data_IF_107615549306
#
_entry.id   IF_107615549306
#
_cell.length_a   1.000
_cell.length_b   1.000
_cell.length_c   1.000
_cell.angle_alpha   90.00
_cell.angle_beta   90.00
_cell.angle_gamma   90.00
#
_symmetry.space_group_name_H-M   'P 1'
#
loop_
_entity.id
_entity.type
_entity.pdbx_description
1 polymer ?
#
# COMPACT_ATOMS: atom_id res chain seq x y z
N UNK A 1 3.32 23.81 20.78
CA UNK A 1 3.73 21.98 20.57
C UNK A 1 4.51 21.98 19.82
N UNK A 2 5.75 21.43 19.14
CA UNK A 2 6.53 21.26 18.51
C UNK A 2 5.88 20.37 17.66
N UNK A 3 5.80 20.43 16.01
CA UNK A 3 5.30 19.35 15.40
C UNK A 3 6.51 18.05 15.34
N UNK A 4 7.34 18.31 16.00
CA UNK A 4 8.37 16.83 16.08
C UNK A 4 7.73 15.99 17.19
N UNK A 5 7.37 16.51 17.91
CA UNK A 5 6.73 15.82 19.64
C UNK A 5 5.02 15.02 18.50
N UNK A 6 4.48 15.47 18.36
CA UNK A 6 3.77 14.96 17.35
C UNK A 6 3.72 13.75 16.37
N UNK A 7 4.60 14.14 15.54
CA UNK A 7 5.00 12.85 15.09
C UNK A 7 5.73 11.39 15.47
N UNK A 8 6.42 12.20 16.38
CA UNK A 8 7.20 11.24 17.42
C UNK A 8 6.39 10.08 18.16
N UNK A 9 5.19 11.32 18.78
CA UNK A 9 3.91 10.16 19.73
C UNK A 9 3.09 9.33 18.60
N UNK A 10 2.53 9.81 17.13
CA UNK A 10 2.12 9.53 16.84
C UNK A 10 3.07 7.91 15.94
N UNK A 11 4.39 8.29 15.73
CA UNK A 11 5.00 7.00 15.45
C UNK A 11 4.90 5.88 16.36
N UNK A 12 5.45 6.30 17.75
CA UNK A 12 5.57 5.50 18.56
C UNK A 12 4.32 4.98 19.25
N UNK A 13 3.39 5.32 19.22
CA UNK A 13 1.65 4.95 19.57
C UNK A 13 1.07 3.93 18.52
N UNK A 14 1.52 4.38 17.35
CA UNK A 14 0.24 4.14 16.37
C UNK A 14 1.26 3.22 15.67
N UNK A 15 2.64 3.34 14.90
CA UNK A 15 3.45 2.39 14.19
C UNK A 15 3.52 1.11 14.64
N UNK A 16 4.38 1.26 15.76
CA UNK A 16 4.95 -0.11 16.44
C UNK A 16 4.07 -1.26 16.37
N UNK A 17 3.01 -0.89 17.06
CA UNK A 17 1.85 -2.04 16.95
C UNK A 17 1.22 -3.06 15.93
N UNK A 18 1.79 -1.98 14.79
CA UNK A 18 1.58 -2.26 13.47
C UNK A 18 2.41 -2.69 12.58
N UNK A 19 3.93 -2.64 13.03
CA UNK A 19 5.12 -2.98 11.91
C UNK A 19 5.28 -3.99 11.44
N UNK A 20 4.50 -5.43 12.38
CA UNK A 20 4.13 -6.80 11.36
C UNK A 20 3.62 -6.46 9.95
N UNK A 21 2.86 -6.02 10.29
CA UNK A 21 1.73 -6.15 9.15
C UNK A 21 2.27 -4.83 8.10
N UNK A 22 3.00 -4.00 8.50
CA UNK A 22 3.63 -2.76 7.22
C UNK A 22 4.55 -3.89 6.52
N UNK A 23 5.28 -4.44 7.38
CA UNK A 23 6.42 -5.46 6.70
C UNK A 23 5.68 -6.45 5.80
N UNK A 24 4.82 -7.23 6.61
CA UNK A 24 4.30 -7.86 5.36
C UNK A 24 3.57 -7.50 4.07
N UNK A 25 2.71 -5.94 4.28
CA UNK A 25 2.12 -5.55 3.05
C UNK A 25 3.40 -5.14 2.55
N UNK A 26 4.90 -4.84 2.67
CA UNK A 26 6.10 -4.51 2.05
C UNK A 26 6.70 -5.79 1.52
N UNK A 27 6.35 -6.94 2.10
CA UNK A 27 7.27 -8.15 1.44
C UNK A 27 6.24 -8.31 0.41
N UNK A 28 4.78 -8.24 0.58
CA UNK A 28 4.07 -8.74 -0.47
C UNK A 28 3.98 -7.51 -1.99
N UNK A 29 4.64 -6.38 -1.49
CA UNK A 29 4.84 -4.85 -2.55
C UNK A 29 5.98 -5.44 -3.04
N UNK A 30 7.26 -5.84 -2.54
CA UNK A 30 8.24 -6.72 -3.34
C UNK A 30 7.56 -7.94 -4.31
N UNK A 31 7.27 -8.56 -3.54
CA UNK A 31 6.41 -9.55 -4.88
C UNK A 31 5.93 -9.27 -5.90
N UNK A 32 5.28 -8.05 -6.21
CA UNK A 32 4.56 -7.18 -6.76
C UNK A 32 5.41 -6.64 -7.77
N UNK A 33 6.56 -5.98 -7.29
CA UNK A 33 7.55 -5.34 -8.09
C UNK A 33 8.25 -5.98 -8.73
N UNK A 34 8.78 -7.65 -8.25
CA UNK A 34 9.38 -8.63 -8.78
C UNK A 34 8.49 -9.23 -9.90
N UNK A 35 7.52 -9.40 -9.97
CA UNK A 35 6.50 -10.47 -10.74
C UNK A 35 6.22 -9.02 -12.38
N UNK A 36 6.19 -7.65 -11.57
CA UNK A 36 5.82 -6.85 -12.42
C UNK A 36 7.41 -7.07 -13.86
N UNK A 37 8.70 -6.92 -12.99
CA UNK A 37 9.94 -6.84 -13.72
C UNK A 37 9.79 -8.10 -14.24
N UNK A 38 9.24 -9.22 -14.03
CA UNK A 38 9.82 -10.54 -14.37
C UNK A 38 8.74 -10.59 -15.74
N UNK A 39 7.64 -9.87 -15.91
CA UNK A 39 6.79 -10.18 -17.33
C UNK A 39 7.43 -9.19 -18.20
N UNK A 40 8.37 -7.71 -17.77
CA UNK A 40 8.87 -7.16 -18.88
C UNK A 40 10.14 -8.22 -19.44
N UNK A 41 10.76 -9.21 -18.51
CA UNK A 41 11.74 -9.41 -19.06
C UNK A 41 11.27 -10.60 -19.75
N UNK A 42 10.08 -11.19 -19.49
CA UNK A 42 9.54 -12.31 -20.45
C UNK A 42 9.28 -11.84 -21.58
N UNK A 43 8.92 -10.62 -22.27
CA UNK A 43 8.55 -10.08 -23.29
C UNK A 43 9.59 -9.76 -24.54
N UNK A 44 11.20 -9.83 -24.07
CA UNK A 44 12.23 -9.90 -25.00
C UNK A 44 12.33 -11.07 -25.50
N UNK A 45 12.25 -12.58 -24.50
CA UNK A 45 12.00 -13.80 -25.29
C UNK A 45 10.86 -14.25 -26.08
N UNK A 46 9.57 -13.62 -25.40
CA UNK A 46 8.63 -13.86 -26.24
C UNK A 46 8.70 -13.47 -27.70
N UNK A 47 9.19 -11.83 -27.78
CA UNK A 47 8.92 -11.19 -29.48
C UNK A 47 9.96 -12.29 -29.86
N UNK A 48 11.24 -12.16 -29.54
CA UNK A 48 12.24 -13.12 -30.36
C UNK A 48 11.79 -14.38 -30.76
N UNK A 49 11.00 -15.11 -29.76
CA UNK A 49 11.24 -16.67 -30.05
C UNK A 49 10.03 -17.03 -30.89
N UNK A 50 9.15 -16.32 -30.38
CA UNK A 50 7.59 -16.53 -31.04
C UNK A 50 7.42 -16.75 -32.07
N UNK A 51 8.10 -15.02 -32.35
CA UNK A 51 7.95 -14.57 -34.25
C UNK A 51 8.83 -14.53 -34.90
N UNK A 52 10.42 -14.44 -34.16
CA UNK A 52 11.39 -14.35 -35.14
C UNK A 52 12.06 -15.99 -35.55
N UNK A 53 12.35 -16.78 -34.33
CA UNK A 53 12.64 -18.53 -34.34
C UNK A 53 11.52 -19.30 -35.00
N UNK A 54 10.41 -19.20 -34.14
CA UNK A 54 9.29 -19.85 -34.74
C UNK A 54 9.07 -21.37 -33.82
N UNK A 55 10.08 -21.09 -32.91
CA UNK A 55 10.25 -22.79 -31.79
C UNK A 55 8.64 -22.60 -31.07
N UNK A 56 8.13 -24.11 -31.66
CA UNK A 56 6.98 -24.70 -31.47
C UNK A 56 7.06 -25.15 -29.95
N UNK A 57 8.27 -25.41 -29.55
CA UNK A 57 7.90 -26.16 -27.82
C UNK A 57 8.21 -24.44 -26.98
N UNK A 58 7.89 -23.80 -27.13
CA UNK A 58 8.22 -22.17 -26.67
C UNK A 58 6.33 -21.34 -27.30
N UNK A 59 5.79 -21.65 -27.91
CA UNK A 59 4.68 -21.22 -28.35
C UNK A 59 3.55 -21.60 -26.63
N UNK A 60 3.64 -22.68 -26.45
CA UNK A 60 2.47 -22.74 -25.23
C UNK A 60 3.46 -22.14 -23.87
N UNK A 61 4.56 -22.22 -23.61
CA UNK A 61 5.54 -22.49 -22.31
C UNK A 61 5.62 -20.80 -21.71
N UNK A 62 5.76 -19.68 -23.15
CA UNK A 62 5.92 -18.42 -22.51
C UNK A 62 4.31 -17.75 -22.37
N UNK A 63 3.34 -18.23 -22.93
CA UNK A 63 2.42 -17.63 -22.53
C UNK A 63 1.67 -18.32 -21.26
N UNK A 64 1.94 -19.66 -20.64
CA UNK A 64 1.84 -19.92 -20.12
C UNK A 64 2.51 -19.60 -18.57
N UNK A 65 3.89 -19.00 -18.58
CA UNK A 65 4.93 -18.71 -17.63
C UNK A 65 4.31 -16.84 -17.59
N UNK A 66 3.90 -16.29 -18.60
CA UNK A 66 3.07 -15.25 -18.12
C UNK A 66 1.50 -15.21 -17.51
N UNK A 67 1.23 -16.04 -18.15
CA UNK A 67 0.26 -16.60 -16.76
C UNK A 67 0.01 -16.35 -15.57
N UNK A 68 0.90 -17.00 -15.17
CA UNK A 68 1.44 -17.74 -14.09
C UNK A 68 1.79 -16.20 -13.39
N UNK A 69 3.06 -15.26 -13.71
CA UNK A 69 3.51 -14.36 -13.24
C UNK A 69 2.58 -13.23 -12.88
N UNK A 70 1.68 -12.74 -14.12
CA UNK A 70 0.22 -11.65 -13.72
C UNK A 70 -0.58 -12.67 -12.52
N UNK A 71 -0.80 -13.74 -12.26
CA UNK A 71 -1.43 -14.65 -11.91
C UNK A 71 -0.98 -14.05 -10.12
N UNK A 72 0.60 -14.43 -10.03
CA UNK A 72 1.19 -14.20 -9.00
C UNK A 72 1.43 -12.46 -8.98
N UNK A 73 1.41 -11.24 -9.48
CA UNK A 73 1.51 -10.28 -9.56
C UNK A 73 -0.01 -9.80 -8.51
N UNK A 74 -1.11 -10.50 -9.61
CA UNK A 74 -2.71 -10.12 -8.73
C UNK A 74 -2.75 -10.58 -7.91
N UNK A 75 -2.51 -11.88 -7.03
CA UNK A 75 -2.42 -12.14 -5.73
C UNK A 75 -1.44 -11.64 -4.50
N UNK A 76 -0.11 -11.40 -5.25
CA UNK A 76 0.48 -10.30 -4.22
C UNK A 76 0.03 -8.77 -3.97
N UNK A 77 -0.45 -8.15 -5.10
CA UNK A 77 -1.32 -7.05 -4.78
C UNK A 77 -2.22 -6.90 -3.86
N UNK A 78 -3.36 -8.07 -3.98
CA UNK A 78 -4.64 -7.97 -2.74
C UNK A 78 -4.00 -7.92 -1.72
N UNK A 79 -3.15 -9.62 -1.13
CA UNK A 79 -2.73 -9.20 -0.05
C UNK A 79 -1.85 -8.18 0.58
N UNK A 80 -1.36 -7.49 -0.15
CA UNK A 80 -0.62 -5.85 0.27
C UNK A 80 -1.52 -4.83 0.63
N UNK A 81 -2.31 -5.16 -0.40
CA UNK A 81 -3.67 -3.79 -0.18
C UNK A 81 -4.54 -4.30 0.99
N UNK A 82 -5.19 -5.43 1.06
CA UNK A 82 -5.63 -5.67 2.10
C UNK A 82 -5.13 -5.87 3.60
N UNK A 83 -4.05 -6.38 3.40
CA UNK A 83 -3.51 -5.85 5.06
C UNK A 83 -2.84 -4.49 5.54
N UNK A 84 -2.71 -3.66 4.46
CA UNK A 84 -2.60 -2.20 4.24
C UNK A 84 -3.78 -1.62 4.70
N UNK A 85 -5.05 -1.80 4.55
CA UNK A 85 -6.32 -1.35 4.87
C UNK A 85 -6.57 -1.45 6.18
N UNK A 86 -6.53 -3.05 6.60
CA UNK A 86 -6.49 -3.53 7.97
C UNK A 86 -5.52 -2.47 8.97
N UNK A 87 -4.81 -2.51 8.24
CA UNK A 87 -3.73 -1.10 9.45
C UNK A 87 -4.43 0.15 9.58
N UNK A 88 -4.50 0.68 8.48
CA UNK A 88 -5.54 1.90 8.40
C UNK A 88 -6.91 2.19 8.98
N UNK A 89 -7.97 0.97 8.94
CA UNK A 89 -8.53 0.67 9.94
C UNK A 89 -8.53 0.29 11.16
N UNK A 90 -7.60 -0.31 11.49
CA UNK A 90 -7.16 -0.07 12.88
C UNK A 90 -6.74 1.28 13.52
N UNK A 91 -5.65 1.73 13.19
CA UNK A 91 -5.62 3.40 13.19
C UNK A 91 -6.78 4.14 13.37
N UNK A 92 -7.72 4.02 12.47
CA UNK A 92 -8.71 4.96 12.36
C UNK A 92 -9.66 4.52 13.78
N UNK A 93 -10.06 3.51 13.99
CA UNK A 93 -10.35 3.13 15.21
C UNK A 93 -10.16 3.47 16.16
N UNK A 94 -8.68 3.51 16.32
CA UNK A 94 -7.63 4.20 17.76
C UNK A 94 -7.87 5.91 17.33
N UNK A 95 -7.84 6.55 16.31
CA UNK A 95 -8.11 8.10 16.39
C UNK A 95 -9.38 8.58 16.95
N UNK A 96 -10.46 7.84 16.30
CA UNK A 96 -11.76 8.24 16.54
C UNK A 96 -11.99 7.85 18.24
N UNK A 97 -11.39 6.92 18.53
CA UNK A 97 -11.39 6.59 19.96
C UNK A 97 -11.13 7.89 21.01
N UNK A 98 -9.83 8.12 20.42
CA UNK A 98 -9.12 8.98 21.72
C UNK A 98 -9.74 9.78 21.35
N UNK A 99 -9.99 10.90 19.90
CA UNK A 99 -10.82 12.17 19.64
C UNK A 99 -12.31 12.24 20.66
N UNK A 100 -12.99 11.26 20.62
CA UNK A 100 -14.10 11.12 21.26
C UNK A 100 -13.68 10.90 23.02
N UNK A 101 -12.88 10.12 23.62
CA UNK A 101 -12.64 10.22 24.74
C UNK A 101 -11.94 11.70 24.83
N UNK A 102 -11.38 12.08 24.55
CA UNK A 102 -10.92 14.24 24.54
C UNK A 102 -12.34 14.77 24.20
N UNK A 103 -13.43 14.71 23.41
CA UNK A 103 -14.53 15.32 23.46
C UNK A 103 -15.20 14.95 24.99
N UNK A 104 -15.15 13.46 25.04
CA UNK A 104 -16.00 13.98 26.89
C UNK A 104 -15.72 14.23 27.94
N UNK A 105 -13.98 14.40 27.95
CA UNK A 105 -13.33 15.50 29.04
C UNK A 105 -13.15 16.53 28.80
N UNK A 106 -13.81 17.37 27.77
CA UNK A 106 -13.69 18.64 27.44
C UNK A 106 -14.99 19.12 28.16
N UNK A 107 -14.49 20.26 28.40
CA UNK A 107 -15.67 21.35 29.56
C UNK A 107 -16.87 21.66 28.55
N UNK A 108 -17.80 21.00 28.67
CA UNK A 108 -18.98 21.52 28.19
C UNK A 108 -19.65 23.19 27.52
N UNK A 109 -18.64 23.88 27.98
CA UNK A 109 -18.56 25.55 27.39
C UNK A 109 -18.13 25.50 25.92
N UNK A 110 -17.12 24.40 25.53
CA UNK A 110 -16.63 24.19 24.61
C UNK A 110 -17.57 23.59 23.55
N UNK A 111 -18.26 22.63 23.95
CA UNK A 111 -19.64 21.67 22.79
C UNK A 111 -20.50 22.91 22.57
N UNK A 112 -20.92 23.43 23.39
CA UNK A 112 -22.00 24.41 23.02
C UNK A 112 -21.67 25.63 22.01
N UNK A 113 -20.43 25.90 22.03
CA UNK A 113 -19.86 27.08 21.41
C UNK A 113 -19.83 26.30 19.40
N UNK A 114 -19.60 24.86 19.36
CA UNK A 114 -19.84 24.57 18.12
C UNK A 114 -20.42 23.57 17.62
N UNK A 115 -21.23 23.58 16.82
CA UNK A 115 -22.64 22.72 15.93
C UNK A 115 -22.14 21.47 16.01
N UNK A 116 -23.03 20.69 16.44
CA UNK A 116 -22.85 18.95 16.73
C UNK A 116 -22.26 18.41 15.87
N UNK A 117 -23.20 18.76 14.64
CA UNK A 117 -21.99 18.51 13.72
C UNK A 117 -21.05 18.48 12.73
N UNK A 118 -20.42 19.06 12.93
CA UNK A 118 -19.34 19.99 13.00
C UNK A 118 -18.00 18.49 13.51
N UNK A 119 -18.41 18.41 14.99
CA UNK A 119 -17.64 17.16 15.71
C UNK A 119 -17.96 15.57 15.37
N UNK A 120 -19.21 15.68 14.53
CA UNK A 120 -19.42 14.36 14.16
C UNK A 120 -18.94 14.21 12.99
N UNK A 121 -18.83 15.32 12.05
CA UNK A 121 -18.25 15.78 10.63
C UNK A 121 -16.65 15.07 10.83
N UNK A 122 -15.95 15.50 11.70
CA UNK A 122 -14.44 15.34 11.64
C UNK A 122 -13.73 14.10 12.04
N UNK A 123 -14.87 13.70 13.08
CA UNK A 123 -14.97 12.26 13.95
C UNK A 123 -14.81 11.09 12.53
N UNK A 124 -15.97 11.54 11.59
CA UNK A 124 -16.35 10.30 10.97
C UNK A 124 -15.42 10.59 9.28
N UNK A 125 -15.45 12.09 8.90
CA UNK A 125 -15.42 12.17 7.62
C UNK A 125 -13.34 12.42 7.82
N UNK A 126 -12.78 13.23 8.13
CA UNK A 126 -11.14 13.84 8.29
C UNK A 126 -11.06 12.82 8.52
N UNK A 127 -11.70 11.60 9.87
CA UNK A 127 -10.47 10.46 10.27
C UNK A 127 -10.34 9.30 9.31
N UNK A 128 -11.09 9.20 8.25
CA UNK A 128 -11.31 8.52 7.58
C UNK A 128 -10.70 8.94 6.53
N UNK A 129 -10.92 10.14 5.99
CA UNK A 129 -9.97 10.73 4.83
C UNK A 129 -8.27 10.62 4.61
N UNK A 130 -8.16 11.18 5.78
CA UNK A 130 -6.53 11.03 6.06
C UNK A 130 -6.08 9.49 6.22
N UNK A 131 -6.80 8.71 6.96
CA UNK A 131 -6.29 7.71 7.06
C UNK A 131 -6.43 6.25 6.14
N UNK A 132 -7.39 6.66 5.13
CA UNK A 132 -7.30 6.01 3.55
C UNK A 132 -6.40 6.52 3.04
N UNK A 133 -5.73 8.13 2.89
CA UNK A 133 -4.88 8.66 2.28
C UNK A 133 -3.86 8.50 2.58
N UNK A 134 -3.02 8.01 3.69
CA UNK A 134 -1.99 7.81 4.62
C UNK A 134 -1.73 6.23 4.00
N UNK A 135 -2.75 5.45 4.24
CA UNK A 135 -2.40 3.98 3.93
C UNK A 135 -2.34 3.93 2.58
N UNK A 136 -3.29 4.50 1.62
CA UNK A 136 -2.98 4.55 -0.14
C UNK A 136 -1.73 4.87 -0.72
N UNK A 137 -1.43 6.01 0.37
CA UNK A 137 -0.20 6.60 -0.51
C UNK A 137 1.18 5.85 0.07
N UNK A 138 1.04 5.62 1.36
CA UNK A 138 2.52 4.46 1.89
C UNK A 138 2.91 3.41 0.79
N UNK A 139 1.41 2.48 0.56
CA UNK A 139 1.27 1.37 -0.12
C UNK A 139 1.88 1.78 -1.51
N UNK A 140 1.22 2.72 -2.72
CA UNK A 140 1.88 2.94 -3.55
C UNK A 140 3.12 3.47 -3.89
N UNK A 141 3.63 4.55 -3.22
CA UNK A 141 4.85 5.05 -2.71
C UNK A 141 6.05 3.59 -2.99
N UNK A 142 5.76 2.97 -1.46
CA UNK A 142 6.56 1.50 -1.51
C UNK A 142 6.62 0.61 -3.04
N UNK A 143 5.62 0.23 -3.24
CA UNK A 143 5.43 -0.70 -4.15
C UNK A 143 5.92 0.24 -5.74
N UNK A 144 5.43 1.38 -5.94
CA UNK A 144 6.08 2.02 -7.24
C UNK A 144 7.26 2.47 -7.19
N UNK A 145 8.10 2.69 -6.19
CA UNK A 145 9.54 2.90 -6.15
C UNK A 145 10.22 1.07 -6.30
N UNK A 146 10.02 0.61 -5.79
CA UNK A 146 10.44 -0.84 -5.80
C UNK A 146 9.73 -1.36 -7.05
N UNK A 147 8.60 -1.19 -7.83
CA UNK A 147 8.70 -1.34 -9.51
C UNK A 147 9.61 -0.45 -10.04
N UNK A 148 9.85 0.97 -9.91
CA UNK A 148 10.98 1.60 -11.03
C UNK A 148 12.25 0.99 -10.61
N UNK A 149 12.60 0.59 -9.78
CA UNK A 149 14.02 0.44 -9.43
C UNK A 149 14.11 -1.24 -9.90
N UNK A 150 13.12 -2.41 -10.01
CA UNK A 150 13.35 -3.19 -10.79
C UNK A 150 12.98 -3.29 -12.55
N UNK A 151 12.56 -2.30 -13.34
CA UNK A 151 12.13 -2.19 -14.05
C UNK A 151 13.31 -1.75 -14.63
N UNK A 152 14.44 -0.29 -13.89
CA UNK A 152 15.62 0.47 -14.36
C UNK A 152 16.88 -0.92 -14.37
N UNK A 153 16.43 -1.96 -13.72
CA UNK A 153 17.32 -3.20 -13.36
C UNK A 153 17.31 -4.24 -14.96
N UNK A 154 16.21 -4.25 -14.99
CA UNK A 154 15.71 -5.12 -16.10
C UNK A 154 16.59 -4.74 -17.38
N UNK A 155 15.91 -3.46 -17.24
CA UNK A 155 16.44 -2.52 -18.72
C UNK A 155 17.87 -2.17 -18.97
N UNK A 156 18.73 -1.90 -17.87
CA UNK A 156 20.61 -2.31 -17.74
C UNK A 156 20.58 -3.86 -17.99
N UNK A 157 19.67 -4.91 -17.79
CA UNK A 157 20.33 -6.44 -18.43
C UNK A 157 20.16 -6.61 -19.40
N UNK A 158 19.41 -5.86 -19.90
CA UNK A 158 18.77 -6.40 -21.42
C UNK A 158 19.37 -5.37 -22.82
N UNK A 159 19.83 -4.56 -21.94
CA UNK A 159 20.77 -3.61 -23.20
C UNK A 159 22.21 -3.92 -22.89
#
# INVERSE_FOLDING_TARGET
MKNTEIYKRLYNDYSRKYLNKILLSGFFSILVAGSTSAIAWLLDPAIKKLFIEKDQSLIVLIPFMIIIAFSLKGFSLYFAKSTMIGVGEEVKKKLQYDMTESLIKADTQIIDKKHSGSFISNLTYDVTHITNLLSHALLTLFKDSLTLIGLLFVMCVTS
#
